data_IF_952693870036
#
_entry.id   IF_952693870036
#
_cell.length_a   1.000
_cell.length_b   1.000
_cell.length_c   1.000
_cell.angle_alpha   90.00
_cell.angle_beta   90.00
_cell.angle_gamma   90.00
#
_symmetry.space_group_name_H-M   'P 1'
#
loop_
_entity.id
_entity.type
_entity.pdbx_description
1 polymer ?
#
# COMPACT_ATOMS: atom_id res chain seq x y z
N UNK A 1 16.23 -92.49 43.79
CA UNK A 1 17.14 -92.02 44.69
C UNK A 1 17.26 -90.65 44.44
N UNK A 2 16.93 -89.76 44.87
CA UNK A 2 17.33 -88.91 46.18
C UNK A 2 18.69 -88.52 45.90
N UNK A 3 17.86 -86.81 45.44
CA UNK A 3 18.82 -85.52 46.01
C UNK A 3 20.37 -85.48 46.18
N UNK A 4 21.15 -84.23 45.76
CA UNK A 4 21.81 -83.25 46.28
C UNK A 4 22.46 -82.17 45.48
N UNK A 5 22.49 -81.02 45.72
CA UNK A 5 22.90 -79.58 45.42
C UNK A 5 23.86 -79.16 44.48
N UNK A 6 24.30 -78.27 44.14
CA UNK A 6 24.82 -76.70 44.95
C UNK A 6 25.14 -75.82 43.64
N UNK A 7 24.35 -74.54 43.54
CA UNK A 7 24.33 -73.34 43.96
C UNK A 7 25.17 -72.17 43.35
N UNK A 8 25.31 -71.45 42.97
CA UNK A 8 25.57 -69.36 42.27
C UNK A 8 25.45 -69.43 40.76
N UNK A 9 24.41 -68.26 40.52
CA UNK A 9 24.72 -66.74 41.38
C UNK A 9 25.86 -66.15 39.53
N UNK A 10 25.38 -66.17 38.81
CA UNK A 10 25.09 -64.44 38.03
C UNK A 10 24.37 -64.33 37.00
N UNK A 11 23.27 -63.25 37.44
CA UNK A 11 22.50 -62.88 36.74
C UNK A 11 23.24 -61.43 36.22
N UNK A 12 23.60 -61.36 34.80
CA UNK A 12 24.01 -60.54 34.08
C UNK A 12 23.17 -59.72 33.85
N UNK A 13 22.34 -59.06 34.65
CA UNK A 13 21.07 -57.99 34.20
C UNK A 13 22.12 -57.11 33.20
N UNK A 14 22.25 -57.21 32.08
CA UNK A 14 23.01 -56.19 30.86
C UNK A 14 21.38 -54.73 30.94
N UNK A 15 21.30 -53.74 31.77
CA UNK A 15 20.88 -52.94 31.96
C UNK A 15 21.25 -52.02 30.76
N UNK A 16 20.80 -51.92 29.84
CA UNK A 16 20.27 -51.02 28.57
C UNK A 16 19.58 -49.68 29.16
N UNK A 17 20.52 -48.76 30.04
CA UNK A 17 20.32 -47.39 30.12
C UNK A 17 19.91 -46.82 28.87
N UNK A 18 18.49 -47.05 28.15
CA UNK A 18 18.41 -45.74 26.79
C UNK A 18 17.80 -44.72 27.70
N UNK A 19 18.64 -43.75 26.95
CA UNK A 19 18.60 -42.49 27.45
C UNK A 19 18.26 -42.06 26.53
N UNK A 20 16.64 -42.13 26.10
CA UNK A 20 15.74 -40.65 25.34
C UNK A 20 16.61 -39.63 25.25
N UNK A 21 17.32 -39.87 24.39
CA UNK A 21 18.39 -38.21 23.87
C UNK A 21 16.67 -37.47 23.48
N UNK A 22 17.11 -36.76 24.98
CA UNK A 22 16.21 -35.19 24.52
C UNK A 22 16.29 -34.59 23.50
N UNK A 23 15.38 -34.43 22.69
CA UNK A 23 15.29 -33.37 21.28
C UNK A 23 15.49 -32.37 21.82
N UNK A 24 16.71 -31.71 22.28
CA UNK A 24 16.80 -30.20 22.27
C UNK A 24 16.18 -28.90 21.30
N UNK A 25 15.28 -28.55 22.22
CA UNK A 25 14.32 -27.67 20.31
C UNK A 25 15.63 -26.42 20.47
N UNK A 26 16.16 -26.79 19.23
CA UNK A 26 17.27 -25.71 18.34
C UNK A 26 16.07 -24.53 18.03
N UNK A 27 15.81 -23.25 18.66
CA UNK A 27 15.18 -21.93 18.45
C UNK A 27 15.98 -21.64 17.58
N UNK A 28 15.86 -21.29 16.13
CA UNK A 28 17.00 -20.46 15.36
C UNK A 28 15.72 -18.53 15.23
N UNK A 29 17.36 -17.99 15.08
CA UNK A 29 16.29 -16.72 14.82
C UNK A 29 15.46 -16.55 13.78
N UNK A 30 14.30 -15.70 14.02
CA UNK A 30 13.30 -15.73 13.03
C UNK A 30 13.77 -14.62 12.54
N UNK A 31 12.92 -14.15 11.19
CA UNK A 31 12.72 -13.09 10.48
C UNK A 31 11.82 -11.92 10.99
N UNK A 32 11.89 -11.24 10.52
CA UNK A 32 10.89 -9.51 10.55
C UNK A 32 10.10 -9.66 9.91
N UNK A 33 8.62 -9.11 10.48
CA UNK A 33 7.09 -9.13 10.16
C UNK A 33 6.87 -7.51 10.37
N UNK A 34 6.61 -6.96 9.02
CA UNK A 34 6.36 -5.79 8.99
C UNK A 34 4.60 -4.79 9.08
N UNK A 35 4.42 -4.83 10.14
CA UNK A 35 3.18 -4.38 10.60
C UNK A 35 2.88 -2.99 10.23
N UNK A 36 1.75 -2.62 9.19
CA UNK A 36 1.12 -1.21 8.64
C UNK A 36 -0.36 -0.99 9.06
N UNK A 37 -0.79 0.51 9.36
CA UNK A 37 -1.88 0.61 9.81
C UNK A 37 -2.17 1.74 10.46
N UNK A 38 -3.13 2.27 10.81
CA UNK A 38 -3.49 3.36 11.36
C UNK A 38 -4.81 3.05 12.04
N UNK A 39 -5.04 3.50 13.31
CA UNK A 39 -6.37 3.29 13.74
C UNK A 39 -6.89 4.89 14.27
N UNK A 40 -7.96 5.21 13.26
CA UNK A 40 -8.60 6.51 12.98
C UNK A 40 -9.72 6.51 13.66
N UNK A 41 -10.53 7.85 14.94
CA UNK A 41 -11.38 7.69 15.70
C UNK A 41 -12.23 8.63 14.37
N UNK A 42 -12.46 8.07 13.34
CA UNK A 42 -13.22 8.67 12.13
C UNK A 42 -14.44 8.40 11.98
N UNK A 43 -15.76 8.67 10.84
CA UNK A 43 -16.50 7.72 10.57
C UNK A 43 -16.43 6.69 9.76
N UNK A 44 -15.58 6.36 9.05
CA UNK A 44 -14.87 5.16 8.62
C UNK A 44 -13.75 5.16 9.04
N UNK A 45 -13.56 3.55 8.59
CA UNK A 45 -11.87 3.47 8.53
C UNK A 45 -11.79 3.00 6.97
N UNK A 46 -10.29 3.47 6.24
CA UNK A 46 -9.74 2.89 5.39
C UNK A 46 -9.32 2.08 4.79
N UNK A 47 -9.93 0.99 3.94
CA UNK A 47 -9.72 -0.53 3.41
C UNK A 47 -7.80 -0.20 3.39
N UNK A 48 -7.29 -1.20 3.75
CA UNK A 48 -5.95 -1.56 3.70
C UNK A 48 -5.12 -1.82 2.46
N UNK A 49 -6.18 -2.77 1.63
CA UNK A 49 -5.94 -2.56 0.02
C UNK A 49 -6.29 -1.24 -0.39
N UNK A 50 -6.18 -0.02 0.03
CA UNK A 50 -6.28 1.55 -0.30
C UNK A 50 -5.70 1.80 0.42
N UNK A 51 -4.70 1.77 1.41
CA UNK A 51 -3.84 2.27 2.30
C UNK A 51 -2.27 2.45 1.25
N UNK A 52 -2.07 1.17 0.67
CA UNK A 52 -0.54 1.13 0.13
C UNK A 52 -0.47 0.66 -1.04
N UNK A 53 -1.48 1.47 -2.34
CA UNK A 53 -2.19 1.35 -3.08
C UNK A 53 -1.28 1.35 -4.20
N UNK A 54 -0.83 0.71 -5.18
CA UNK A 54 -0.05 0.80 -6.46
C UNK A 54 -1.06 1.21 -7.78
N UNK A 55 -0.83 1.91 -8.22
CA UNK A 55 -1.77 2.78 -9.36
C UNK A 55 -0.99 2.40 -10.55
N UNK A 56 -1.13 1.70 -11.73
CA UNK A 56 -0.12 1.36 -13.18
C UNK A 56 -0.78 1.72 -14.23
N UNK A 57 -0.29 3.23 -14.31
CA UNK A 57 -0.51 4.14 -15.19
C UNK A 57 -0.16 3.80 -16.81
N UNK A 58 0.49 2.55 -17.08
CA UNK A 58 1.22 2.18 -18.11
C UNK A 58 1.93 2.75 -18.49
N UNK A 59 2.58 2.45 -19.84
CA UNK A 59 3.66 3.42 -20.62
C UNK A 59 2.96 3.97 -22.00
N UNK A 60 3.36 5.96 -22.01
CA UNK A 60 3.07 6.68 -23.07
C UNK A 60 3.80 6.69 -23.83
N UNK A 61 3.82 6.86 -25.25
CA UNK A 61 4.72 7.37 -25.72
C UNK A 61 4.98 8.80 -25.69
N UNK A 62 6.17 9.49 -25.28
CA UNK A 62 6.37 10.68 -25.49
C UNK A 62 5.74 11.83 -26.38
N UNK A 63 5.89 11.28 -27.91
CA UNK A 63 5.16 12.12 -28.72
C UNK A 63 3.90 12.31 -28.87
N UNK A 64 3.27 11.73 -27.54
CA UNK A 64 1.39 11.88 -27.23
C UNK A 64 1.77 13.13 -26.30
N UNK A 65 3.11 13.48 -25.92
CA UNK A 65 3.31 14.59 -24.58
C UNK A 65 4.04 15.18 -25.37
N UNK A 66 4.18 15.59 -26.23
CA UNK A 66 5.28 16.62 -27.06
C UNK A 66 4.95 18.15 -26.55
N UNK A 67 3.26 18.34 -25.87
CA UNK A 67 3.65 19.93 -26.05
C UNK A 67 2.82 19.92 -24.35
N UNK A 68 3.12 21.13 -23.86
CA UNK A 68 2.55 21.66 -22.40
C UNK A 68 1.17 21.43 -22.71
N UNK A 69 0.06 20.52 -21.73
CA UNK A 69 -0.71 20.46 -21.67
C UNK A 69 -1.88 19.01 -22.38
N UNK A 70 -0.65 18.27 -23.00
CA UNK A 70 -0.82 17.29 -23.69
C UNK A 70 -0.91 16.35 -22.85
N UNK A 71 -1.96 15.34 -22.27
CA UNK A 71 -2.50 14.44 -21.57
C UNK A 71 -2.27 12.70 -22.42
N UNK A 72 -2.09 11.82 -21.07
CA UNK A 72 -2.29 10.44 -21.09
C UNK A 72 -3.78 9.84 -21.26
N UNK A 73 -3.97 8.66 -21.75
CA UNK A 73 -5.25 8.50 -20.72
C UNK A 73 -5.42 8.14 -19.46
N UNK A 74 -6.28 7.91 -18.73
CA UNK A 74 -6.53 7.90 -17.44
C UNK A 74 -6.80 6.83 -17.18
N UNK A 75 -6.25 6.34 -15.86
CA UNK A 75 -6.56 4.97 -15.53
C UNK A 75 -7.05 5.48 -14.13
N UNK A 76 -8.31 4.73 -14.46
CA UNK A 76 -9.44 4.89 -12.49
C UNK A 76 -8.57 3.93 -11.55
N UNK A 77 -9.06 4.30 -10.36
CA UNK A 77 -8.23 3.76 -9.12
C UNK A 77 -8.86 4.06 -8.20
N UNK A 78 -9.61 3.37 -7.15
CA UNK A 78 -10.43 3.61 -5.94
C UNK A 78 -10.30 3.70 -4.97
N UNK A 79 -10.53 4.72 -3.92
CA UNK A 79 -10.26 4.52 -2.32
C UNK A 79 -11.75 4.14 -1.65
N UNK A 80 -11.16 3.12 -1.31
CA UNK A 80 -12.47 2.63 -0.07
C UNK A 80 -12.70 2.61 1.39
N UNK A 81 -13.63 2.84 1.57
CA UNK A 81 -13.67 2.88 3.32
C UNK A 81 -14.86 2.25 3.86
N UNK A 82 -14.20 1.34 5.05
CA UNK A 82 -15.11 0.56 5.45
C UNK A 82 -15.85 0.64 7.05
N UNK A 83 -17.08 0.48 7.14
CA UNK A 83 -17.14 0.56 8.53
C UNK A 83 -17.86 1.75 8.86
N UNK A 84 -18.26 2.49 7.65
CA UNK A 84 -18.80 3.57 7.67
C UNK A 84 -19.77 3.81 8.93
N UNK A 85 -20.19 4.41 9.58
CA UNK A 85 -21.25 5.67 10.18
C UNK A 85 -21.83 6.78 9.75
N UNK A 86 -23.02 6.50 9.38
CA UNK A 86 -23.50 7.56 8.91
C UNK A 86 -24.37 8.73 9.85
N UNK A 87 -24.41 8.13 11.05
CA UNK A 87 -24.80 8.76 12.40
C UNK A 87 -23.45 9.72 12.65
N UNK A 88 -22.36 9.50 12.44
CA UNK A 88 -21.25 10.49 12.56
C UNK A 88 -21.17 11.40 11.54
N UNK A 89 -20.78 10.85 10.58
CA UNK A 89 -20.67 11.88 9.11
C UNK A 89 -21.87 11.31 7.73
N UNK A 90 -22.03 12.10 7.24
CA UNK A 90 -22.84 11.64 5.96
C UNK A 90 -21.95 11.69 4.77
N UNK A 91 -21.34 12.50 4.79
CA UNK A 91 -20.16 12.81 3.37
C UNK A 91 -18.57 12.46 3.99
N UNK A 92 -18.08 12.05 2.71
CA UNK A 92 -16.29 11.96 2.70
C UNK A 92 -15.57 12.73 1.42
N UNK A 93 -14.61 13.36 1.73
CA UNK A 93 -14.21 14.06 0.29
C UNK A 93 -12.54 13.81 0.47
N UNK A 94 -11.95 14.12 -0.73
CA UNK A 94 -9.99 13.09 -0.43
C UNK A 94 -8.82 14.70 -0.80
N UNK A 95 -8.47 14.67 0.02
CA UNK A 95 -7.54 15.70 -0.68
C UNK A 95 -6.01 14.60 -0.99
N UNK A 96 -5.55 15.35 -1.78
CA UNK A 96 -3.98 14.60 -1.92
C UNK A 96 -2.90 15.58 -1.54
N UNK A 97 -1.60 15.02 -1.17
CA UNK A 97 -0.63 15.94 -0.49
C UNK A 97 0.81 15.42 -1.50
N UNK A 98 1.13 16.12 -2.03
CA UNK A 98 2.65 15.47 -2.75
C UNK A 98 3.56 16.82 -3.29
N UNK A 99 4.83 16.70 -3.79
CA UNK A 99 5.55 17.36 -4.18
C UNK A 99 4.98 17.71 -5.80
N UNK A 100 4.48 18.90 -5.78
CA UNK A 100 3.59 19.48 -7.11
C UNK A 100 5.37 19.82 -7.82
N UNK A 101 4.97 19.64 -9.57
CA UNK A 101 6.01 19.67 -10.57
C UNK A 101 7.01 21.03 -10.51
N UNK A 102 6.25 21.97 -10.08
CA UNK A 102 6.46 23.44 -9.97
C UNK A 102 5.22 23.83 -9.35
N UNK A 103 6.03 25.42 -9.37
CA UNK A 103 4.87 26.54 -9.09
C UNK A 103 3.67 27.11 -9.22
N UNK A 104 3.60 26.81 -10.81
CA UNK A 104 2.47 27.25 -11.67
C UNK A 104 1.52 26.11 -12.04
N UNK A 105 2.11 24.20 -11.84
CA UNK A 105 1.77 23.74 -11.83
C UNK A 105 1.28 22.83 -10.83
N UNK A 106 0.60 23.41 -9.58
CA UNK A 106 -0.25 22.85 -8.60
C UNK A 106 -0.29 21.59 -8.39
N UNK A 107 -1.41 21.26 -9.48
CA UNK A 107 -1.90 20.11 -9.48
C UNK A 107 -1.37 18.60 -10.59
N UNK A 108 -0.41 18.98 -11.05
CA UNK A 108 0.31 18.36 -11.29
C UNK A 108 1.61 17.69 -10.58
N UNK A 109 1.78 16.48 -9.68
CA UNK A 109 2.77 15.97 -8.79
C UNK A 109 4.06 15.46 -9.94
N UNK A 110 5.37 15.53 -9.10
CA UNK A 110 6.49 15.69 -9.67
C UNK A 110 7.01 14.60 -9.64
N UNK A 111 7.45 14.28 -10.68
CA UNK A 111 8.22 12.40 -10.79
C UNK A 111 8.63 12.49 -9.92
N UNK A 112 9.19 11.19 -9.39
CA UNK A 112 10.35 10.93 -8.40
C UNK A 112 11.87 11.04 -8.50
N UNK A 113 12.29 11.87 -8.93
CA UNK A 113 14.00 12.33 -9.81
C UNK A 113 15.09 11.72 -9.02
N UNK A 114 15.34 10.74 -8.72
CA UNK A 114 15.97 9.81 -8.10
C UNK A 114 16.90 9.23 -8.90
N UNK A 115 16.23 8.79 -10.03
CA UNK A 115 17.21 8.24 -10.58
C UNK A 115 17.67 8.64 -12.30
N UNK A 116 18.85 8.47 -12.52
CA UNK A 116 19.31 8.46 -13.70
C UNK A 116 18.12 8.03 -15.23
N UNK A 117 17.44 8.84 -16.15
CA UNK A 117 16.26 8.14 -17.34
C UNK A 117 15.44 8.60 -16.37
N UNK A 118 14.73 9.20 -15.66
CA UNK A 118 13.45 9.68 -14.95
C UNK A 118 13.04 10.68 -16.96
N UNK A 119 11.77 10.63 -16.52
CA UNK A 119 11.48 11.39 -17.47
C UNK A 119 11.13 12.86 -17.38
N UNK A 120 11.40 13.77 -17.95
CA UNK A 120 11.09 15.04 -18.09
C UNK A 120 9.99 15.82 -18.28
N UNK A 121 9.70 16.89 -18.24
CA UNK A 121 8.87 18.08 -18.37
C UNK A 121 7.12 17.20 -18.41
N UNK A 122 6.93 16.22 -17.73
CA UNK A 122 6.15 15.16 -17.60
C UNK A 122 5.85 15.08 -16.44
N UNK A 123 4.36 15.07 -15.53
CA UNK A 123 4.27 14.37 -14.07
C UNK A 123 2.38 13.87 -13.63
N UNK A 124 2.56 13.58 -12.50
CA UNK A 124 1.49 12.19 -12.38
C UNK A 124 0.02 14.16 -11.68
N UNK A 125 -1.10 13.59 -12.72
CA UNK A 125 -2.52 14.28 -12.63
C UNK A 125 -3.83 13.52 -11.92
N UNK A 126 -3.89 13.69 -10.79
CA UNK A 126 -4.68 13.08 -10.04
C UNK A 126 -6.49 13.75 -10.36
N UNK A 127 -7.16 13.33 -10.66
CA UNK A 127 -8.80 13.82 -10.64
C UNK A 127 -9.57 12.90 -9.74
N UNK A 128 -10.55 14.09 -9.75
CA UNK A 128 -11.62 13.13 -8.87
C UNK A 128 -12.71 12.80 -9.40
N UNK A 129 -13.97 12.54 -8.77
CA UNK A 129 -15.05 11.44 -9.57
C UNK A 129 -15.31 12.16 -10.59
N UNK A 130 -15.70 13.27 -10.94
CA UNK A 130 -15.98 14.80 -11.59
C UNK A 130 -15.23 14.54 -12.88
N UNK A 131 -13.81 14.13 -12.49
CA UNK A 131 -12.55 14.41 -13.84
C UNK A 131 -12.20 16.51 -13.75
N UNK A 132 -12.33 16.51 -12.41
CA UNK A 132 -11.59 18.01 -11.72
C UNK A 132 -10.40 17.21 -11.30
N UNK A 133 -9.28 17.81 -11.82
CA UNK A 133 -7.93 17.91 -10.92
C UNK A 133 -7.53 18.34 -9.75
N UNK A 134 -6.92 17.54 -8.78
CA UNK A 134 -7.33 18.28 -7.64
C UNK A 134 -5.41 18.56 -7.06
N UNK A 135 -5.50 19.58 -6.27
CA UNK A 135 -4.18 20.32 -5.84
C UNK A 135 -3.80 19.65 -5.16
N UNK A 136 -2.44 19.67 -4.97
CA UNK A 136 -1.28 18.60 -4.04
C UNK A 136 -0.89 19.37 -2.37
N UNK A 137 -1.86 19.86 -2.42
CA UNK A 137 -1.60 20.60 -0.86
C UNK A 137 -2.16 20.33 0.40
N UNK A 138 -3.06 19.11 0.11
CA UNK A 138 -3.73 18.07 1.14
C UNK A 138 -4.26 18.78 1.33
N UNK A 139 -4.80 19.83 0.99
CA UNK A 139 -5.99 20.71 1.88
C UNK A 139 -7.37 21.09 0.73
N UNK A 140 -6.81 21.12 -0.39
CA UNK A 140 -7.96 20.87 -2.18
C UNK A 140 -8.53 19.41 -1.82
N UNK A 141 -9.88 19.59 -1.42
CA UNK A 141 -10.37 18.32 -1.39
C UNK A 141 -11.36 17.91 -2.49
N UNK A 142 -11.43 16.53 -2.65
CA UNK A 142 -12.44 16.61 -3.47
C UNK A 142 -13.82 16.65 -3.62
N UNK A 143 -14.59 16.53 -4.62
CA UNK A 143 -16.15 16.58 -4.71
C UNK A 143 -16.62 15.31 -3.71
N UNK A 144 -17.47 16.04 -2.95
CA UNK A 144 -18.16 15.24 -1.50
C UNK A 144 -18.61 13.82 -2.26
N UNK A 145 -18.56 12.95 -1.07
CA UNK A 145 -19.22 11.43 -1.66
C UNK A 145 -20.20 10.87 -0.71
N UNK A 146 -21.50 10.88 -0.69
CA UNK A 146 -22.64 11.04 0.14
C UNK A 146 -22.33 9.34 0.77
N UNK A 147 -21.66 8.95 2.27
CA UNK A 147 -21.69 7.81 2.62
C UNK A 147 -22.79 7.41 2.91
N UNK A 148 -22.68 5.81 2.89
CA UNK A 148 -23.92 4.88 3.18
C UNK A 148 -23.16 4.67 4.59
N UNK A 149 -24.18 3.57 5.31
CA UNK A 149 -23.24 2.44 6.31
C UNK A 149 -23.20 1.45 5.98
N UNK A 150 -21.92 0.91 6.11
CA UNK A 150 -21.02 -0.18 5.44
C UNK A 150 -19.89 0.02 4.77
N UNK A 151 -19.53 -0.20 3.48
CA UNK A 151 -18.50 -0.04 2.67
C UNK A 151 -18.88 1.02 1.50
N UNK A 152 -17.90 1.85 1.09
CA UNK A 152 -18.27 3.09 0.23
C UNK A 152 -16.92 3.14 -0.44
N UNK A 153 -16.83 3.47 -1.74
CA UNK A 153 -16.01 3.53 -2.92
C UNK A 153 -16.31 4.57 -3.45
N UNK A 154 -14.98 5.61 -2.73
CA UNK A 154 -14.70 6.72 -4.07
C UNK A 154 -13.66 6.48 -5.11
N UNK A 155 -14.13 6.61 -6.48
CA UNK A 155 -13.66 6.82 -7.52
C UNK A 155 -12.49 8.17 -7.89
N UNK A 156 -11.41 7.97 -8.51
CA UNK A 156 -10.22 8.61 -8.90
C UNK A 156 -9.91 8.44 -10.18
N UNK A 157 -8.77 9.03 -11.07
CA UNK A 157 -8.58 9.11 -12.34
C UNK A 157 -7.26 9.61 -12.20
N UNK A 158 -6.17 9.06 -12.04
CA UNK A 158 -4.88 9.16 -12.78
C UNK A 158 -4.25 9.64 -13.60
N UNK A 159 -3.67 10.38 -14.93
CA UNK A 159 -3.23 10.12 -15.76
C UNK A 159 -2.18 11.04 -15.91
N UNK A 160 -0.93 10.71 -17.01
CA UNK A 160 0.54 11.99 -17.34
C UNK A 160 -0.18 12.89 -17.75
N UNK A 161 0.12 14.59 -17.30
CA UNK A 161 0.32 15.42 -17.74
C UNK A 161 1.69 15.67 -18.26
N UNK A 162 2.02 16.52 -19.17
CA UNK A 162 2.85 17.17 -19.97
C UNK A 162 2.95 18.76 -19.23
N UNK A 163 3.96 19.25 -18.50
CA UNK A 163 4.44 20.78 -18.57
C UNK A 163 5.32 21.34 -19.41
N UNK A 164 5.48 20.65 -20.26
CA UNK A 164 6.43 20.74 -21.55
C UNK A 164 6.50 19.59 -22.81
N UNK A 165 7.68 19.55 -23.59
CA UNK A 165 8.08 17.96 -24.25
C UNK A 165 8.79 17.38 -23.49
N UNK A 166 7.77 16.04 -23.17
CA UNK A 166 8.21 15.51 -22.65
C UNK A 166 9.40 14.44 -23.03
N UNK A 167 10.31 13.91 -21.89
CA UNK A 167 11.25 12.87 -22.51
C UNK A 167 10.82 11.77 -22.43
N UNK A 168 11.59 10.67 -23.07
CA UNK A 168 11.32 9.40 -22.49
C UNK A 168 12.27 9.18 -20.99
N UNK A 169 11.66 8.44 -19.88
CA UNK A 169 12.05 7.58 -19.09
C UNK A 169 11.26 7.17 -18.07
N UNK A 170 11.96 6.68 -16.60
CA UNK A 170 10.90 6.08 -15.90
C UNK A 170 9.83 7.56 -15.19
N UNK A 171 8.77 7.41 -14.85
CA UNK A 171 7.78 8.36 -13.98
C UNK A 171 6.70 7.97 -12.86
N UNK A 172 7.60 7.60 -11.96
CA UNK A 172 7.18 7.50 -11.07
C UNK A 172 6.75 8.65 -9.97
N UNK A 173 5.34 8.35 -9.17
CA UNK A 173 5.10 9.37 -7.98
C UNK A 173 4.72 9.08 -6.72
N UNK A 174 4.78 9.66 -6.03
CA UNK A 174 4.27 9.42 -4.65
C UNK A 174 3.32 10.68 -4.17
N UNK A 175 2.11 10.24 -3.43
CA UNK A 175 1.16 11.00 -2.95
C UNK A 175 0.37 10.22 -1.88
N UNK A 176 0.62 11.30 -0.55
CA UNK A 176 -0.44 10.82 0.27
C UNK A 176 -1.55 11.31 0.76
N UNK A 177 -2.75 10.58 0.94
CA UNK A 177 -4.22 11.25 0.68
C UNK A 177 -4.60 11.04 2.29
N UNK A 178 -5.69 12.22 2.52
CA UNK A 178 -6.48 12.48 3.58
C UNK A 178 -7.66 12.24 3.06
N UNK A 179 -8.48 12.12 4.48
CA UNK A 179 -10.21 11.72 3.88
C UNK A 179 -10.26 12.85 5.16
N UNK A 180 -11.49 13.46 4.54
CA UNK A 180 -12.07 14.15 5.47
C UNK A 180 -13.74 13.97 5.61
N UNK A 181 -14.42 14.16 6.47
CA UNK A 181 -15.81 13.40 7.03
C UNK A 181 -16.33 14.70 7.26
N UNK A 182 -17.72 14.73 6.62
CA UNK A 182 -18.52 16.38 6.95
C UNK A 182 -20.16 15.61 7.76
#
# INVERSE_FOLDING_TARGET
MKIKTLAMIVVSALSLSSTAALADTTTVNGGTVHFKGEVVNAACAVDAGSIDQIVQLGQVRSAKLATAGSTSSAVGFNIQLDDCDTTVATKASVAFSGTAIDSTNTTVLALQNSAAGSATNVGVQILDNTGTPLALDGATFSAATTLNDGPNIIPFQARYYATGAATAGIANADATFKVQYE
#
